data_IF_002440013903
#
_entry.id   IF_002440013903
#
_cell.length_a   1.000
_cell.length_b   1.000
_cell.length_c   1.000
_cell.angle_alpha   90.00
_cell.angle_beta   90.00
_cell.angle_gamma   90.00
#
_symmetry.space_group_name_H-M   'P 1'
#
loop_
_entity.id
_entity.type
_entity.pdbx_description
1 polymer ?
#
# COMPACT_ATOMS: atom_id res chain seq x y z
N UNK A 1 8.86 5.07 -10.74
CA UNK A 1 8.23 6.62 -10.27
C UNK A 1 7.00 6.56 -9.90
N UNK A 2 6.43 7.05 -8.53
CA UNK A 2 5.17 6.91 -8.25
C UNK A 2 4.88 8.90 -8.50
N UNK A 3 3.47 8.83 -9.01
CA UNK A 3 2.79 10.15 -9.66
C UNK A 3 2.27 10.67 -8.31
N UNK A 4 1.96 11.85 -8.39
CA UNK A 4 0.77 12.54 -6.68
C UNK A 4 -0.42 12.10 -7.50
N UNK A 5 -0.73 11.64 -8.24
CA UNK A 5 -2.02 11.10 -8.83
C UNK A 5 -2.23 9.79 -8.51
N UNK A 6 -1.41 9.18 -7.99
CA UNK A 6 -1.62 7.64 -7.60
C UNK A 6 -1.53 7.29 -5.64
N UNK A 7 -1.96 6.31 -5.69
CA UNK A 7 -2.05 5.83 -4.19
C UNK A 7 -0.93 4.68 -3.64
N UNK A 8 -0.88 3.99 -2.80
CA UNK A 8 0.12 3.06 -2.17
C UNK A 8 -1.21 2.08 -1.55
N UNK A 9 -1.37 1.08 -1.66
CA UNK A 9 -1.55 0.21 -1.05
C UNK A 9 -0.35 -0.20 -0.19
N UNK A 10 -0.89 -0.38 1.53
CA UNK A 10 0.05 -1.01 2.34
C UNK A 10 -0.71 -1.90 3.43
N UNK A 11 0.41 -3.45 2.97
CA UNK A 11 -0.23 -4.86 3.95
C UNK A 11 0.26 -5.17 4.79
N UNK A 12 0.05 -5.33 6.46
CA UNK A 12 0.22 -5.99 7.06
C UNK A 12 0.20 -7.93 6.97
N UNK A 13 1.39 -8.41 7.88
CA UNK A 13 1.69 -9.65 8.07
C UNK A 13 0.07 -10.09 8.52
N UNK A 14 -0.85 -9.10 9.47
CA UNK A 14 -2.28 -9.52 9.96
C UNK A 14 -3.32 -9.03 9.02
N UNK A 15 -2.99 -8.99 7.44
CA UNK A 15 -3.74 -8.69 6.92
C UNK A 15 -4.39 -6.83 6.68
N UNK A 16 -4.17 -6.23 7.50
CA UNK A 16 -4.34 -4.86 7.39
C UNK A 16 -3.87 -4.42 6.26
N UNK A 17 -5.00 -3.90 5.37
CA UNK A 17 -4.44 -3.25 4.61
C UNK A 17 -5.21 -1.83 4.25
N UNK A 18 -4.09 -0.81 4.41
CA UNK A 18 -4.35 1.30 4.23
C UNK A 18 -4.27 0.84 3.06
N UNK A 19 -4.66 2.20 2.35
CA UNK A 19 -4.67 3.11 1.03
C UNK A 19 -4.30 4.40 1.64
N UNK A 20 -3.08 5.55 1.00
CA UNK A 20 -2.56 6.27 1.25
C UNK A 20 -2.09 7.19 -0.36
N UNK A 21 -3.04 8.17 -0.34
CA UNK A 21 -2.80 9.35 -1.65
C UNK A 21 -1.10 9.42 -1.46
N UNK A 22 -0.28 9.21 -2.76
CA UNK A 22 0.87 9.67 -2.77
C UNK A 22 0.87 10.66 -2.55
N UNK A 23 0.03 11.74 -2.38
CA UNK A 23 0.31 13.53 -2.53
C UNK A 23 0.16 13.79 -0.77
N UNK A 24 -0.29 13.33 -0.25
CA UNK A 24 -0.12 13.07 1.12
C UNK A 24 1.17 12.86 1.96
N UNK A 25 2.17 12.16 1.28
CA UNK A 25 3.44 11.73 1.51
C UNK A 25 4.53 12.42 1.44
N UNK A 26 5.12 13.26 2.53
CA UNK A 26 6.14 14.10 2.39
C UNK A 26 7.75 13.71 1.32
N UNK A 27 7.40 14.45 0.53
CA UNK A 27 7.97 14.68 -1.24
C UNK A 27 9.79 14.93 -0.29
N UNK A 28 10.90 13.81 -0.08
CA UNK A 28 12.34 13.98 0.14
C UNK A 28 12.82 13.29 -0.49
N UNK A 29 14.91 13.83 -0.29
CA UNK A 29 15.45 13.45 -1.40
C UNK A 29 16.44 12.06 -1.13
N UNK A 30 16.80 11.29 -1.52
CA UNK A 30 17.12 9.82 -1.87
C UNK A 30 18.57 9.62 -0.46
N UNK A 31 18.63 10.87 -0.26
CA UNK A 31 19.48 10.15 1.59
C UNK A 31 18.91 10.74 2.53
N UNK A 32 17.64 10.56 2.41
CA UNK A 32 16.65 11.42 3.22
C UNK A 32 16.63 9.48 4.52
N UNK A 33 16.23 10.16 5.52
CA UNK A 33 15.55 8.95 6.11
C UNK A 33 13.72 8.21 5.47
N UNK A 34 13.42 9.23 4.91
CA UNK A 34 11.77 8.82 4.77
C UNK A 34 10.83 9.47 6.02
N UNK A 35 9.67 9.31 6.08
CA UNK A 35 8.48 9.38 7.13
C UNK A 35 7.93 8.65 7.15
N UNK A 36 7.04 8.03 8.07
CA UNK A 36 6.18 6.61 8.55
C UNK A 36 5.44 7.13 8.17
N UNK A 37 4.65 6.05 7.33
CA UNK A 37 3.45 5.85 6.72
C UNK A 37 2.35 5.20 7.53
N UNK A 38 2.54 4.30 8.34
CA UNK A 38 1.83 3.16 9.30
C UNK A 38 2.78 2.95 10.24
N UNK A 39 2.29 2.67 11.42
CA UNK A 39 2.77 1.53 12.42
C UNK A 39 2.06 0.24 12.87
N UNK A 40 2.56 -0.46 12.11
CA UNK A 40 2.24 -2.09 12.36
C UNK A 40 1.70 -2.37 14.07
N UNK A 41 0.82 -3.17 14.39
CA UNK A 41 0.65 -3.41 15.64
C UNK A 41 1.55 -4.23 16.15
N UNK A 42 1.84 -4.24 17.75
CA UNK A 42 2.67 -5.42 18.15
C UNK A 42 3.47 -6.53 16.97
N UNK A 43 4.20 -6.93 17.31
CA UNK A 43 4.76 -8.08 16.30
C UNK A 43 4.22 -8.19 14.77
N UNK A 44 3.70 -7.27 14.72
CA UNK A 44 3.17 -7.22 12.80
C UNK A 44 4.59 -6.30 12.43
N UNK A 45 4.31 -6.60 10.83
CA UNK A 45 5.54 -6.18 9.97
C UNK A 45 4.49 -5.74 8.77
N UNK A 46 5.14 -4.66 7.84
CA UNK A 46 4.61 -4.42 6.60
C UNK A 46 5.23 -5.42 5.76
N UNK A 47 4.01 -6.78 4.90
CA UNK A 47 4.38 -7.49 4.19
C UNK A 47 4.84 -6.80 2.93
N UNK A 48 3.67 -5.96 2.21
CA UNK A 48 3.41 -5.55 0.93
C UNK A 48 3.35 -4.23 0.56
N UNK A 49 3.44 -3.67 -0.38
CA UNK A 49 3.70 -2.44 -0.87
C UNK A 49 3.19 -2.27 -2.70
N UNK A 50 2.19 -1.33 -3.05
CA UNK A 50 2.09 -1.44 -4.22
C UNK A 50 1.50 0.03 -4.71
N UNK A 51 2.06 0.33 -5.56
CA UNK A 51 1.16 1.72 -6.14
C UNK A 51 -0.08 1.06 -7.02
N UNK A 52 -1.27 2.20 -6.69
CA UNK A 52 -2.24 2.17 -7.56
C UNK A 52 -2.60 3.66 -8.29
N UNK A 53 -3.21 3.49 -10.16
CA UNK A 53 -3.78 4.26 -9.95
C UNK A 53 -4.70 4.98 -9.26
N UNK A 54 -5.06 6.85 -9.50
CA UNK A 54 -6.19 6.91 -8.51
C UNK A 54 -7.27 6.73 -9.82
N UNK A 55 -8.33 6.42 -9.19
CA UNK A 55 -9.58 6.04 -10.23
C UNK A 55 -10.30 4.65 -9.84
N UNK A 56 -9.40 3.81 -9.62
CA UNK A 56 -10.26 2.67 -9.07
C UNK A 56 -11.00 2.43 -7.80
N UNK A 57 -12.00 3.27 -7.59
CA UNK A 57 -13.10 3.50 -7.20
C UNK A 57 -14.30 2.15 -7.31
N UNK A 58 -13.50 0.58 -7.07
CA UNK A 58 -13.86 -0.14 -7.47
C UNK A 58 -13.35 -0.96 -5.55
N UNK A 59 -14.51 -0.80 -4.89
CA UNK A 59 -14.69 -1.68 -3.54
C UNK A 59 -14.79 -2.73 -3.90
N UNK A 60 -13.95 -3.59 -3.89
CA UNK A 60 -14.00 -4.88 -4.01
C UNK A 60 -13.52 -5.76 -3.07
N UNK A 61 -14.25 -6.11 -1.91
CA UNK A 61 -13.54 -6.83 -0.86
C UNK A 61 -13.43 -8.18 -0.85
N UNK A 62 -13.46 -9.19 -2.26
CA UNK A 62 -13.29 -10.64 -2.03
C UNK A 62 -12.04 -10.95 -2.88
N UNK A 63 -10.99 -11.42 -1.95
CA UNK A 63 -10.19 -12.40 -2.49
C UNK A 63 -10.63 -13.71 -3.58
N UNK A 64 -10.26 -13.71 -4.73
CA UNK A 64 -10.14 -15.34 -5.13
C UNK A 64 -8.71 -16.08 -6.16
N UNK A 65 -8.72 -16.69 -4.88
CA UNK A 65 -7.76 -17.77 -5.34
C UNK A 65 -8.53 -19.06 -6.09
N UNK A 66 -7.99 -18.30 -7.53
CA UNK A 66 -8.40 -19.92 -8.13
C UNK A 66 -7.20 -20.40 -8.61
N UNK A 67 -6.55 -21.82 -7.90
CA UNK A 67 -5.87 -22.26 -8.28
C UNK A 67 -6.08 -23.15 -9.62
N UNK A 68 -5.11 -23.20 -10.68
CA UNK A 68 -5.54 -23.91 -11.59
C UNK A 68 -4.42 -24.47 -11.80
N UNK A 69 -4.41 -25.90 -10.86
CA UNK A 69 -4.10 -27.25 -11.45
C UNK A 69 -4.94 -27.42 -13.03
N UNK A 70 -3.88 -27.66 -14.16
CA UNK A 70 -4.34 -28.61 -15.09
C UNK A 70 -3.39 -29.22 -16.28
#
# INVERSE_FOLDING_TARGET
>A
MLSESEDLFAITTAGMIIRLPAADISVQGRDATGVSVMSPGDGQEVAAVSPVPAGDESDDPAGDESDKEA
#
